data_IF_058159327236
#
_entry.id   IF_058159327236
#
_cell.length_a   1.000
_cell.length_b   1.000
_cell.length_c   1.000
_cell.angle_alpha   90.00
_cell.angle_beta   90.00
_cell.angle_gamma   90.00
#
_symmetry.space_group_name_H-M   'P 1'
#
loop_
_entity.id
_entity.type
_entity.pdbx_description
1 polymer ?
#
# COMPACT_ATOMS: atom_id res chain seq x y z
N UNK A 1 8.91 25.53 -23.05
CA UNK A 1 8.04 24.64 -22.17
C UNK A 1 8.91 25.25 -20.71
N UNK A 2 10.23 25.07 -20.17
CA UNK A 2 10.73 25.57 -18.72
C UNK A 2 9.80 26.60 -18.16
N UNK A 3 9.85 27.74 -19.40
CA UNK A 3 9.55 29.10 -18.77
C UNK A 3 7.78 29.01 -18.32
N UNK A 4 7.26 27.91 -18.99
CA UNK A 4 5.91 28.16 -18.85
C UNK A 4 5.42 27.46 -16.95
N UNK A 5 6.48 27.18 -16.25
CA UNK A 5 6.44 26.09 -15.19
C UNK A 5 6.45 26.85 -14.15
N UNK A 6 6.23 26.71 -12.62
CA UNK A 6 6.30 28.10 -11.32
C UNK A 6 8.09 27.95 -11.17
N UNK A 7 8.37 28.68 -10.08
CA UNK A 7 9.59 29.01 -9.82
C UNK A 7 10.52 29.22 -11.06
N UNK A 8 10.29 29.89 -12.41
CA UNK A 8 11.12 30.12 -13.39
C UNK A 8 12.18 31.28 -12.80
N UNK A 9 12.30 31.81 -12.15
CA UNK A 9 13.75 32.78 -11.71
C UNK A 9 14.99 31.66 -11.06
N UNK A 10 14.30 30.94 -10.72
CA UNK A 10 15.04 29.85 -9.91
C UNK A 10 15.29 28.64 -10.99
N UNK A 11 14.57 28.30 -11.67
CA UNK A 11 14.46 27.15 -12.83
C UNK A 11 15.80 27.99 -14.13
N UNK A 12 15.65 29.43 -14.30
CA UNK A 12 16.68 29.99 -15.23
C UNK A 12 18.31 30.17 -14.42
N UNK A 13 17.76 30.35 -13.36
CA UNK A 13 19.29 30.45 -12.78
C UNK A 13 20.00 29.15 -12.21
N UNK A 14 19.17 28.07 -11.82
CA UNK A 14 20.05 26.46 -12.57
C UNK A 14 20.18 26.20 -13.84
N UNK A 15 20.06 26.67 -14.75
CA UNK A 15 19.93 26.55 -16.46
C UNK A 15 21.11 26.98 -16.31
N UNK A 16 21.96 27.97 -15.90
CA UNK A 16 23.03 28.68 -16.40
C UNK A 16 24.34 27.67 -15.89
N UNK A 17 23.98 26.80 -15.10
CA UNK A 17 24.90 25.78 -14.82
C UNK A 17 25.33 24.48 -15.86
N UNK A 18 23.26 24.04 -16.11
CA UNK A 18 23.33 22.91 -17.19
C UNK A 18 21.82 23.03 -16.82
N UNK A 19 21.43 23.03 -18.36
CA UNK A 19 19.64 23.11 -18.81
C UNK A 19 19.30 21.84 -18.27
N UNK A 20 19.78 20.72 -17.86
CA UNK A 20 19.11 19.20 -16.95
C UNK A 20 18.73 20.35 -15.62
N UNK A 21 19.37 21.25 -14.46
CA UNK A 21 18.95 21.52 -13.31
C UNK A 21 18.08 22.76 -13.37
N UNK A 22 17.32 22.85 -14.49
CA UNK A 22 15.92 24.04 -14.26
C UNK A 22 15.27 23.09 -14.85
N UNK A 23 15.20 22.39 -15.48
CA UNK A 23 14.36 21.18 -16.16
C UNK A 23 13.99 19.85 -15.51
N UNK A 24 14.91 19.35 -15.08
CA UNK A 24 14.56 18.06 -14.04
C UNK A 24 14.02 18.07 -12.90
N UNK A 25 12.82 17.23 -12.95
CA UNK A 25 12.31 16.80 -11.50
C UNK A 25 12.38 15.54 -11.43
N UNK A 26 12.04 14.60 -10.13
CA UNK A 26 12.39 13.24 -10.14
C UNK A 26 11.41 12.93 -8.93
N UNK A 27 10.88 11.69 -9.25
CA UNK A 27 9.59 11.15 -8.45
C UNK A 27 10.57 10.08 -7.91
N UNK A 28 9.94 9.30 -6.47
CA UNK A 28 9.92 8.19 -6.23
C UNK A 28 9.24 6.78 -6.60
N UNK A 29 9.78 5.88 -6.92
CA UNK A 29 9.14 5.04 -7.88
C UNK A 29 9.36 3.34 -6.97
N UNK A 30 8.65 2.84 -6.96
CA UNK A 30 8.38 1.32 -5.99
C UNK A 30 8.50 0.07 -7.25
N UNK A 31 9.34 -0.89 -6.67
CA UNK A 31 9.34 -1.86 -7.31
C UNK A 31 9.84 -3.40 -6.09
N UNK A 32 9.18 -4.20 -6.57
CA UNK A 32 9.04 -5.61 -5.69
C UNK A 32 9.98 -6.56 -6.39
N UNK A 33 10.75 -7.83 -5.56
CA UNK A 33 11.03 -8.94 -6.27
C UNK A 33 10.59 -10.11 -4.89
N UNK A 34 10.57 -11.10 -5.71
CA UNK A 34 10.58 -12.43 -4.58
C UNK A 34 11.71 -13.04 -4.79
N UNK A 35 12.26 -13.33 -5.85
CA UNK A 35 13.76 -14.15 -5.81
C UNK A 35 15.19 -12.83 -5.89
N UNK A 36 14.49 -11.87 -5.51
CA UNK A 36 16.10 -10.71 -5.78
C UNK A 36 16.07 -10.34 -7.30
N UNK A 37 15.92 -11.15 -8.77
CA UNK A 37 16.23 -10.86 -9.64
C UNK A 37 15.28 -10.48 -10.79
N UNK A 38 14.02 -11.08 -10.57
CA UNK A 38 13.04 -10.40 -11.81
C UNK A 38 12.32 -9.38 -10.56
N UNK A 39 12.25 -8.06 -10.91
CA UNK A 39 11.76 -6.92 -10.16
C UNK A 39 10.42 -6.79 -11.28
N UNK A 40 9.19 -6.14 -10.24
CA UNK A 40 7.89 -5.96 -11.04
C UNK A 40 7.95 -4.27 -10.56
N UNK A 41 8.32 -3.38 -11.39
CA UNK A 41 8.54 -2.15 -11.44
C UNK A 41 7.43 -1.60 -11.78
N UNK A 42 6.71 -0.54 -11.08
CA UNK A 42 5.38 0.56 -10.87
C UNK A 42 5.79 1.71 -11.96
N UNK A 43 5.73 2.26 -12.79
CA UNK A 43 5.93 3.27 -13.77
C UNK A 43 5.35 4.28 -13.05
N UNK A 44 4.25 4.12 -12.37
CA UNK A 44 3.44 5.62 -11.79
C UNK A 44 4.71 5.82 -10.29
N UNK A 45 4.38 7.05 -10.04
CA UNK A 45 5.49 7.87 -9.14
C UNK A 45 4.52 7.18 -8.00
N UNK A 46 5.41 6.65 -6.82
CA UNK A 46 5.20 6.21 -5.52
C UNK A 46 4.93 7.52 -4.92
N UNK A 47 5.61 7.89 -4.51
CA UNK A 47 5.64 9.64 -3.97
C UNK A 47 5.68 10.64 -4.91
N UNK A 48 4.82 11.31 -5.19
CA UNK A 48 4.87 12.44 -5.66
C UNK A 48 5.07 13.62 -5.26
N UNK A 49 5.74 15.07 -5.60
CA UNK A 49 6.08 16.11 -4.44
C UNK A 49 5.07 16.86 -3.78
N UNK A 50 3.72 16.55 -4.01
CA UNK A 50 2.26 16.90 -3.48
C UNK A 50 1.96 18.19 -4.22
N UNK A 51 0.88 19.01 -3.25
CA UNK A 51 0.70 20.16 -4.33
C UNK A 51 1.39 20.99 -4.01
N UNK A 52 1.29 21.97 -5.61
CA UNK A 52 2.20 22.87 -5.72
C UNK A 52 2.55 24.11 -4.79
N UNK A 53 3.68 24.62 -4.37
CA UNK A 53 3.91 25.61 -3.27
C UNK A 53 5.47 25.90 -2.84
N UNK A 54 5.45 27.23 -2.95
CA UNK A 54 6.93 27.64 -2.37
C UNK A 54 8.12 26.51 -2.75
N UNK A 55 9.53 26.64 -3.34
CA UNK A 55 10.28 25.92 -3.36
C UNK A 55 10.08 24.12 -3.63
N UNK A 56 9.05 23.88 -4.46
CA UNK A 56 8.55 22.57 -4.44
C UNK A 56 8.47 22.18 -5.99
N UNK A 57 8.60 21.34 -6.71
CA UNK A 57 8.24 20.90 -7.77
C UNK A 57 9.85 21.10 -8.60
N UNK A 58 10.95 20.92 -8.21
CA UNK A 58 12.36 21.44 -8.72
C UNK A 58 12.93 20.46 -9.05
N UNK A 59 14.62 20.83 -9.30
CA UNK A 59 15.45 19.66 -9.43
C UNK A 59 15.41 19.17 -7.54
N UNK A 60 15.39 17.49 -7.38
CA UNK A 60 16.19 17.25 -6.62
C UNK A 60 15.22 17.00 -5.20
N UNK A 61 14.03 17.26 -5.68
CA UNK A 61 12.53 17.49 -4.79
C UNK A 61 12.29 15.88 -4.55
N UNK A 62 12.62 15.54 -3.50
CA UNK A 62 12.01 14.40 -3.02
C UNK A 62 13.03 13.11 -3.54
N UNK A 63 14.38 13.07 -2.98
CA UNK A 63 15.33 12.60 -2.68
C UNK A 63 14.62 11.96 -1.49
N UNK A 64 14.55 10.34 -1.47
CA UNK A 64 14.03 9.56 -0.09
C UNK A 64 15.50 9.15 0.54
N UNK A 65 15.34 9.95 1.71
CA UNK A 65 16.75 9.23 2.51
C UNK A 65 16.37 7.27 2.67
N UNK A 66 17.48 7.03 3.16
CA UNK A 66 18.04 5.54 3.29
C UNK A 66 17.05 4.91 4.56
N UNK A 67 16.46 3.76 4.37
CA UNK A 67 15.23 3.32 5.16
C UNK A 67 14.35 3.86 5.75
N UNK A 68 13.03 2.79 5.69
CA UNK A 68 11.75 3.09 6.47
C UNK A 68 11.92 2.94 7.47
N UNK A 69 11.17 3.38 8.75
CA UNK A 69 11.30 3.29 10.07
C UNK A 69 9.72 3.59 10.57
N UNK A 70 9.74 2.49 10.97
CA UNK A 70 8.10 2.05 12.04
C UNK A 70 7.63 3.61 13.51
N UNK A 71 7.03 4.39 13.43
CA UNK A 71 6.50 5.16 13.73
C UNK A 71 4.93 5.49 14.93
N UNK A 72 5.30 5.93 15.88
CA UNK A 72 3.24 6.16 16.46
C UNK A 72 2.98 7.23 15.41
N UNK A 73 1.60 7.01 15.05
CA UNK A 73 0.63 7.73 14.48
C UNK A 73 0.35 8.99 15.64
N UNK A 74 0.22 9.88 14.86
CA UNK A 74 -0.36 10.95 15.14
C UNK A 74 -2.06 10.74 15.71
N UNK A 75 -2.73 10.25 15.04
CA UNK A 75 -4.43 9.87 15.48
C UNK A 75 -4.22 9.27 16.95
N UNK A 76 -4.97 9.43 18.03
CA UNK A 76 -4.56 9.23 19.06
C UNK A 76 -5.42 7.07 18.78
N UNK A 77 -4.92 6.44 19.42
CA UNK A 77 -4.92 4.78 19.40
C UNK A 77 -4.98 4.02 18.36
N UNK A 78 -4.68 4.80 17.31
CA UNK A 78 -3.83 4.33 15.42
C UNK A 78 -3.04 3.41 16.33
N UNK A 79 -2.91 2.37 15.06
CA UNK A 79 -1.49 1.59 15.39
C UNK A 79 -0.33 2.39 14.77
N UNK A 80 0.60 2.14 14.94
CA UNK A 80 1.93 3.00 14.75
C UNK A 80 2.05 2.52 12.74
N UNK A 81 3.15 3.53 12.12
CA UNK A 81 2.91 3.58 10.85
C UNK A 81 4.21 3.60 10.37
N UNK A 82 4.35 3.08 9.10
CA UNK A 82 5.83 3.99 8.42
C UNK A 82 6.18 5.09 7.83
N UNK A 83 7.35 5.41 8.22
CA UNK A 83 7.91 7.23 8.25
C UNK A 83 8.82 7.14 7.11
N UNK A 84 8.65 7.49 6.29
CA UNK A 84 9.70 8.13 4.89
C UNK A 84 10.45 9.04 5.54
N UNK A 85 11.51 9.87 5.04
CA UNK A 85 12.02 11.26 5.06
C UNK A 85 12.24 11.60 3.53
N UNK A 86 12.00 12.84 3.33
CA UNK A 86 12.82 12.66 1.94
C UNK A 86 12.97 14.52 1.95
N UNK A 87 13.75 14.80 0.94
CA UNK A 87 14.33 16.38 1.30
C UNK A 87 13.72 17.02 0.00
N UNK A 88 13.54 18.39 0.56
CA UNK A 88 12.44 19.40 -0.04
C UNK A 88 13.35 20.77 0.01
N UNK A 89 12.69 21.63 -0.67
CA UNK A 89 13.85 22.75 -1.17
C UNK A 89 15.29 22.59 -1.69
N UNK A 90 15.60 21.39 -2.26
CA UNK A 90 16.85 21.45 -2.52
C UNK A 90 17.21 22.75 -3.53
N UNK A 91 18.39 23.24 -3.25
CA UNK A 91 19.53 24.06 -3.92
C UNK A 91 17.89 25.79 -4.11
N UNK A 92 17.59 26.07 -2.91
CA UNK A 92 16.69 27.45 -2.90
C UNK A 92 16.91 27.24 -1.39
N UNK A 93 17.56 28.75 -1.58
CA UNK A 93 18.41 29.18 -0.85
C UNK A 93 19.52 28.58 0.28
N UNK A 94 19.75 29.03 1.52
CA UNK A 94 20.84 28.47 2.34
C UNK A 94 20.84 27.16 3.09
N UNK A 95 19.83 26.05 2.68
CA UNK A 95 19.56 24.63 3.11
C UNK A 95 18.15 24.07 2.58
N UNK A 96 18.04 22.67 2.76
CA UNK A 96 17.45 22.31 2.36
C UNK A 96 16.16 21.30 3.59
N UNK A 97 14.76 21.25 3.38
CA UNK A 97 14.25 20.85 3.90
C UNK A 97 13.69 19.54 4.16
N UNK A 98 13.59 18.75 5.51
CA UNK A 98 13.28 17.34 5.24
C UNK A 98 11.42 17.37 5.64
N UNK A 99 10.89 16.63 4.77
CA UNK A 99 9.94 15.87 5.17
C UNK A 99 9.52 14.31 5.80
N UNK A 100 8.51 14.18 6.29
CA UNK A 100 8.23 13.16 6.91
C UNK A 100 6.73 12.65 6.17
N UNK A 101 6.82 11.76 5.33
CA UNK A 101 5.66 11.27 4.76
C UNK A 101 5.41 9.56 5.45
N UNK A 102 4.47 8.99 5.83
CA UNK A 102 3.72 8.16 6.49
C UNK A 102 2.80 7.31 5.84
N UNK A 103 3.09 5.94 6.21
CA UNK A 103 1.93 5.26 5.03
C UNK A 103 2.04 4.13 6.20
N UNK A 104 0.23 3.25 5.79
CA UNK A 104 0.04 2.30 6.62
C UNK A 104 1.15 1.18 6.68
N UNK A 105 0.66 0.25 7.76
CA UNK A 105 1.81 -0.94 8.19
C UNK A 105 1.57 -1.58 6.83
N UNK A 106 2.35 -2.22 6.16
CA UNK A 106 2.50 -2.91 4.50
C UNK A 106 1.78 -2.67 3.56
N UNK A 107 1.57 -0.80 3.33
CA UNK A 107 0.54 -0.37 2.94
C UNK A 107 1.14 0.12 1.00
N UNK A 108 2.14 -0.08 0.83
CA UNK A 108 3.10 -0.12 -0.38
C UNK A 108 2.08 -0.59 -1.70
N UNK A 109 1.59 -1.66 -1.49
CA UNK A 109 0.59 -1.63 -2.78
C UNK A 109 -1.08 -2.42 -2.32
N UNK A 110 -1.98 -2.40 -2.86
CA UNK A 110 -3.05 -2.82 -2.46
C UNK A 110 -3.76 -3.75 -3.54
N UNK A 111 -4.91 -4.55 -3.75
CA UNK A 111 -5.42 -4.97 -4.48
C UNK A 111 -6.70 -4.00 -3.74
N UNK A 112 -7.04 -3.53 -5.22
CA UNK A 112 -8.43 -2.39 -5.25
C UNK A 112 -9.35 -2.71 -5.95
N UNK A 113 -10.59 -2.44 -5.59
CA UNK A 113 -12.01 -2.37 -6.10
C UNK A 113 -12.98 -1.38 -5.93
N UNK A 114 -13.03 -0.93 -7.58
CA UNK A 114 -14.45 0.18 -7.55
C UNK A 114 -15.86 -0.47 -6.66
N UNK A 115 -16.48 0.70 -6.55
CA UNK A 115 -18.12 0.40 -6.34
C UNK A 115 -18.55 -0.74 -6.78
N UNK A 116 -18.55 -0.55 -7.99
CA UNK A 116 -18.95 -1.77 -8.43
C UNK A 116 -18.73 -3.01 -8.30
N UNK A 117 -17.39 -3.16 -7.12
CA UNK A 117 -17.40 -4.36 -6.93
C UNK A 117 -15.85 -4.93 -7.76
N UNK A 118 -15.34 -5.91 -7.09
CA UNK A 118 -14.07 -6.94 -8.09
C UNK A 118 -13.94 -8.26 -7.10
N UNK A 119 -13.33 -9.18 -8.09
CA UNK A 119 -12.79 -10.48 -7.25
C UNK A 119 -11.57 -10.76 -7.64
N UNK A 120 -10.95 -11.29 -6.44
CA UNK A 120 -9.47 -12.28 -6.55
C UNK A 120 -9.52 -13.20 -5.72
N UNK A 121 -8.72 -14.15 -6.88
CA UNK A 121 -8.29 -15.74 -6.65
C UNK A 121 -7.06 -15.73 -6.49
N UNK A 122 -6.45 -16.52 -5.16
CA UNK A 122 -5.12 -16.65 -5.08
C UNK A 122 -4.85 -17.94 -6.27
N UNK A 123 -3.14 -17.99 -6.01
CA UNK A 123 -2.94 -19.38 -6.63
C UNK A 123 -3.10 -20.13 -5.54
N UNK A 124 -3.31 -21.69 -5.51
CA UNK A 124 -2.93 -22.81 -4.62
C UNK A 124 -2.21 -22.31 -3.77
N UNK A 125 -2.08 -22.54 -2.53
CA UNK A 125 -0.89 -22.44 -1.50
C UNK A 125 -1.68 -23.31 -0.23
N UNK A 126 -0.54 -23.42 0.97
CA UNK A 126 -0.91 -24.19 2.13
C UNK A 126 -0.56 -23.31 2.89
N UNK A 127 -0.90 -23.10 4.36
CA UNK A 127 -1.10 -22.33 5.14
C UNK A 127 -0.77 -22.67 6.98
N UNK A 128 0.02 -22.29 7.42
CA UNK A 128 -0.22 -22.89 9.16
C UNK A 128 -0.75 -21.74 9.88
N UNK A 129 -1.15 -22.41 11.12
CA UNK A 129 -2.53 -21.26 12.04
C UNK A 129 -3.34 -21.48 11.86
N UNK A 130 -3.77 -20.73 13.03
CA UNK A 130 -5.60 -21.09 13.17
C UNK A 130 -6.72 -19.81 12.93
N UNK A 131 -5.91 -18.74 12.47
CA UNK A 131 -6.50 -17.46 12.42
C UNK A 131 -5.55 -16.72 10.85
N UNK A 132 -7.25 -16.05 10.24
CA UNK A 132 -6.47 -15.36 9.04
C UNK A 132 -6.96 -13.85 8.99
N UNK A 133 -6.00 -12.92 9.25
CA UNK A 133 -5.95 -11.80 9.56
C UNK A 133 -5.60 -10.87 8.27
N UNK A 134 -6.54 -10.11 7.88
CA UNK A 134 -6.33 -8.68 6.92
C UNK A 134 -6.23 -7.65 7.13
N UNK A 135 -5.36 -6.58 6.69
CA UNK A 135 -5.18 -5.73 6.76
C UNK A 135 -6.11 -4.88 5.38
N UNK A 136 -6.69 -4.03 5.77
CA UNK A 136 -7.59 -2.88 4.22
C UNK A 136 -8.08 -2.20 4.75
N UNK A 137 -8.20 -1.45 3.43
CA UNK A 137 -9.83 -0.09 3.88
C UNK A 137 -10.03 -0.39 3.17
N UNK A 138 -11.71 0.07 3.93
CA UNK A 138 -12.69 0.11 3.04
C UNK A 138 -13.33 1.66 3.11
N UNK A 139 -14.41 2.16 2.28
CA UNK A 139 -15.67 3.42 2.94
C UNK A 139 -16.49 2.83 3.65
N UNK A 140 -17.50 3.39 4.03
CA UNK A 140 -18.77 3.28 5.16
C UNK A 140 -19.85 2.40 4.01
N UNK A 141 -19.77 2.68 2.63
CA UNK A 141 -20.52 1.47 2.24
C UNK A 141 -19.87 0.23 1.15
N UNK A 142 -18.65 0.21 1.48
CA UNK A 142 -17.64 -0.29 0.65
C UNK A 142 -17.55 -1.69 1.76
N UNK A 143 -17.02 -3.03 1.00
CA UNK A 143 -16.76 -4.14 1.86
C UNK A 143 -15.94 -4.79 1.53
N UNK A 144 -15.29 -6.17 2.05
CA UNK A 144 -14.49 -7.21 2.05
C UNK A 144 -15.27 -8.15 2.60
N UNK A 145 -15.52 -9.59 1.65
CA UNK A 145 -16.12 -11.08 1.55
C UNK A 145 -14.69 -11.98 1.49
N UNK A 146 -14.98 -12.75 2.44
CA UNK A 146 -13.71 -13.92 2.12
C UNK A 146 -14.00 -15.48 2.24
N UNK A 147 -14.26 -16.09 0.77
CA UNK A 147 -14.11 -17.44 1.05
C UNK A 147 -12.77 -18.73 0.58
N UNK A 148 -13.19 -19.55 0.85
CA UNK A 148 -11.58 -20.47 1.01
C UNK A 148 -12.13 -21.61 0.53
N UNK A 149 -11.38 -22.10 -0.65
CA UNK A 149 -12.01 -22.97 -2.15
C UNK A 149 -11.12 -24.11 -1.99
N UNK A 150 -11.58 -25.70 -1.70
CA UNK A 150 -10.66 -26.62 -2.23
C UNK A 150 -9.13 -26.21 -3.58
N UNK A 151 -8.07 -27.45 -3.46
CA UNK A 151 -7.03 -26.90 -4.81
C UNK A 151 -8.15 -27.23 -5.90
N UNK A 152 -9.16 -27.28 -6.17
CA UNK A 152 -9.86 -27.54 -7.29
C UNK A 152 -10.47 -26.31 -7.88
N UNK A 153 -10.85 -25.64 -6.42
CA UNK A 153 -11.63 -24.58 -6.44
C UNK A 153 -13.30 -24.48 -6.48
N UNK A 154 -13.41 -25.55 -5.43
CA UNK A 154 -14.95 -25.71 -4.77
C UNK A 154 -15.11 -25.14 -3.37
N UNK A 155 -16.19 -24.21 -3.02
CA UNK A 155 -16.36 -23.75 -2.02
C UNK A 155 -16.16 -24.30 -0.83
N UNK A 156 -15.34 -24.56 0.38
CA UNK A 156 -15.29 -25.11 1.60
C UNK A 156 -16.18 -25.25 2.25
N UNK A 157 -17.07 -26.12 2.73
CA UNK A 157 -18.28 -25.83 3.67
C UNK A 157 -17.76 -25.13 5.17
N UNK A 158 -19.15 -24.31 5.62
CA UNK A 158 -18.82 -23.36 6.50
C UNK A 158 -17.86 -21.86 6.19
N UNK A 159 -17.23 -22.15 4.63
CA UNK A 159 -15.88 -21.02 4.52
C UNK A 159 -16.34 -20.51 3.70
N UNK A 160 -17.73 -20.57 3.06
CA UNK A 160 -18.23 -20.05 1.54
C UNK A 160 -18.67 -18.18 1.81
N UNK A 161 -18.51 -18.33 0.67
CA UNK A 161 -18.85 -16.04 0.72
C UNK A 161 -19.96 -15.92 1.34
N UNK A 162 -20.94 -16.70 1.24
CA UNK A 162 -22.17 -16.65 2.23
C UNK A 162 -22.58 -16.85 3.67
N UNK A 163 -21.19 -17.64 4.04
CA UNK A 163 -21.07 -16.97 5.69
C UNK A 163 -19.60 -16.65 6.04
N UNK A 164 -19.44 -15.67 5.10
CA UNK A 164 -18.70 -14.24 5.30
C UNK A 164 -19.41 -13.45 5.27
N UNK A 165 -19.86 -12.66 6.43
CA UNK A 165 -20.26 -11.49 6.96
C UNK A 165 -19.72 -10.36 6.06
N UNK A 166 -20.02 -9.29 5.93
CA UNK A 166 -19.08 -8.01 5.36
C UNK A 166 -18.50 -7.64 6.43
N UNK A 167 -16.73 -7.70 5.69
CA UNK A 167 -15.79 -6.95 6.97
C UNK A 167 -15.75 -5.42 6.13
N UNK A 168 -15.93 -4.45 6.60
CA UNK A 168 -15.70 -2.86 6.51
C UNK A 168 -14.51 -2.21 7.76
N UNK A 169 -14.34 -0.86 7.23
CA UNK A 169 -13.48 0.42 7.78
C UNK A 169 -12.28 -0.13 7.58
N UNK A 170 -11.01 0.37 8.70
CA UNK A 170 -9.51 0.49 7.91
C UNK A 170 -8.55 0.20 9.32
N UNK A 171 -8.06 -1.44 8.77
CA UNK A 171 -7.28 -1.75 10.44
C UNK A 171 -5.86 -2.93 9.19
N UNK A 172 -5.06 -2.44 10.20
CA UNK A 172 -3.83 -3.31 9.69
C UNK A 172 -4.17 -4.68 10.36
N UNK A 173 -4.74 -4.91 10.93
CA UNK A 173 -5.22 -6.37 10.98
C UNK A 173 -6.61 -7.05 11.63
N UNK A 174 -7.39 -7.53 11.13
CA UNK A 174 -8.68 -7.94 11.21
C UNK A 174 -8.70 -8.82 11.14
N UNK A 175 -9.06 -10.20 12.19
CA UNK A 175 -9.10 -11.56 12.06
C UNK A 175 -10.88 -11.57 11.14
N UNK A 176 -10.75 -12.53 9.73
CA UNK A 176 -11.65 -12.81 9.41
C UNK A 176 -12.52 -13.56 10.18
N UNK A 177 -13.81 -13.46 10.34
CA UNK A 177 -15.40 -14.17 10.49
C UNK A 177 -16.09 -14.77 9.54
N UNK A 178 -16.52 -15.85 10.38
CA UNK A 178 -17.11 -16.91 9.34
C UNK A 178 -18.50 -17.44 10.40
N UNK A 179 -19.52 -16.84 9.76
CA UNK A 179 -21.04 -18.02 10.64
C UNK A 179 -20.29 -19.21 11.11
N UNK A 180 -20.84 -18.91 12.34
CA UNK A 180 -20.81 -20.08 13.22
C UNK A 180 -19.02 -20.44 13.77
N UNK A 181 -18.10 -19.46 13.34
CA UNK A 181 -16.83 -19.44 14.02
C UNK A 181 -16.11 -20.56 13.55
N UNK A 182 -16.00 -21.56 12.47
CA UNK A 182 -15.81 -22.52 11.97
C UNK A 182 -13.95 -22.77 12.48
N UNK A 183 -13.72 -23.79 12.71
CA UNK A 183 -11.92 -24.04 12.54
C UNK A 183 -11.37 -23.87 12.15
N UNK A 184 -10.81 -22.60 11.64
CA UNK A 184 -9.96 -22.74 10.53
C UNK A 184 -8.59 -23.82 10.47
N UNK A 185 -8.30 -23.48 11.76
CA UNK A 185 -6.97 -24.76 11.96
C UNK A 185 -7.23 -26.45 11.24
N UNK A 186 -8.44 -26.92 11.26
CA UNK A 186 -8.84 -27.99 10.38
C UNK A 186 -8.29 -27.69 9.20
N UNK A 187 -8.22 -26.67 8.49
CA UNK A 187 -7.62 -26.71 6.76
C UNK A 187 -5.93 -26.13 6.78
N UNK A 188 -5.20 -25.96 8.05
CA UNK A 188 -3.97 -25.98 8.47
C UNK A 188 -3.22 -27.31 7.46
N UNK A 189 -2.05 -27.00 6.78
CA UNK A 189 -1.73 -27.96 5.98
C UNK A 189 -1.85 -28.27 4.29
N UNK A 190 -3.35 -28.24 4.56
CA UNK A 190 -4.34 -28.48 3.13
C UNK A 190 -3.92 -27.19 2.35
N UNK A 191 -4.23 -27.82 0.99
CA UNK A 191 -4.14 -26.94 -0.19
C UNK A 191 -4.99 -26.25 -0.34
N UNK A 192 -5.04 -25.06 -0.16
CA UNK A 192 -6.24 -24.09 -0.34
C UNK A 192 -6.24 -22.88 -1.06
N UNK A 193 -6.93 -22.26 -2.03
CA UNK A 193 -7.25 -21.02 -2.43
C UNK A 193 -8.50 -20.15 -1.79
N UNK A 194 -8.04 -18.82 -1.63
CA UNK A 194 -8.91 -17.47 -1.01
C UNK A 194 -8.93 -16.88 -2.14
N UNK A 195 -10.51 -16.73 -2.06
CA UNK A 195 -11.64 -15.81 -3.09
C UNK A 195 -11.87 -14.45 -2.41
N UNK A 196 -11.21 -13.19 -2.72
CA UNK A 196 -11.71 -11.97 -1.76
C UNK A 196 -12.50 -11.60 -2.60
N UNK A 197 -13.68 -11.07 -2.45
CA UNK A 197 -14.64 -10.10 -3.38
C UNK A 197 -14.87 -8.90 -2.63
N UNK A 198 -13.85 -7.83 -3.44
CA UNK A 198 -14.17 -6.83 -3.02
C UNK A 198 -15.50 -5.29 -3.02
N UNK A 199 -15.99 -4.55 -3.11
CA UNK A 199 -16.46 -3.06 -2.98
C UNK A 199 -16.15 -2.28 -2.77
N UNK A 200 -15.24 -1.02 -3.46
CA UNK A 200 -15.49 0.52 -2.61
C UNK A 200 -13.48 0.22 -1.55
N UNK A 201 -13.07 -0.73 -1.61
CA UNK A 201 -11.67 -1.51 -1.00
C UNK A 201 -10.80 -1.93 -1.27
N UNK A 202 -9.70 -1.36 -0.13
CA UNK A 202 -8.11 -1.99 -1.11
C UNK A 202 -7.64 -2.70 0.62
N UNK A 203 -7.37 -4.35 -0.39
CA UNK A 203 -6.76 -5.13 0.80
C UNK A 203 -4.95 -5.22 0.18
N UNK A 204 -4.80 -4.86 1.31
CA UNK A 204 -2.85 -4.25 1.34
C UNK A 204 -2.33 -6.00 1.43
N UNK A 205 -2.36 -6.76 3.10
CA UNK A 205 -2.26 -7.94 3.54
C UNK A 205 -2.74 -9.04 4.01
N UNK A 206 -2.40 -10.09 3.66
CA UNK A 206 -2.88 -11.02 4.60
C UNK A 206 -1.93 -11.91 5.18
N UNK A 207 -2.04 -12.38 6.57
CA UNK A 207 -1.76 -13.17 7.21
C UNK A 207 -2.45 -14.42 8.11
N UNK A 208 -2.13 -15.87 7.77
CA UNK A 208 -2.12 -16.39 8.63
C UNK A 208 -1.57 -16.34 10.10
N UNK A 209 -2.67 -16.59 11.16
CA UNK A 209 -1.01 -16.42 12.44
C UNK A 209 -1.72 -17.68 13.76
N UNK A 210 -1.29 -18.01 14.23
CA UNK A 210 -1.50 -18.97 15.48
C UNK A 210 -1.75 -18.50 16.51
N UNK A 211 -2.54 -18.13 17.37
CA UNK A 211 -3.18 -17.92 18.62
C UNK A 211 -3.25 -18.30 19.52
N UNK A 212 -2.34 -18.40 20.56
CA UNK A 212 -2.53 -19.30 22.05
C UNK A 212 -4.00 -19.31 22.57
#
# INVERSE_FOLDING_TARGET
>A
QMTALPENKHRKMRSSVSPRYGTAITDALLMCSRDGHEFKRWNEAFFRPGIERPNSWNYGHQYVAWHVVQTANTLPGAPNELSFYASESYWTGKGSAVRRYTLRLDGFVSLSAPMQGGEVITKPFKFTGNQLELNYSTSVAGSIRVELQDAQGIPIKEFKLEDCPEHFGDTVGRTVQWKDNPNLAQLAGKTIRIRFVLKDADLYSLKFQTTN
#
